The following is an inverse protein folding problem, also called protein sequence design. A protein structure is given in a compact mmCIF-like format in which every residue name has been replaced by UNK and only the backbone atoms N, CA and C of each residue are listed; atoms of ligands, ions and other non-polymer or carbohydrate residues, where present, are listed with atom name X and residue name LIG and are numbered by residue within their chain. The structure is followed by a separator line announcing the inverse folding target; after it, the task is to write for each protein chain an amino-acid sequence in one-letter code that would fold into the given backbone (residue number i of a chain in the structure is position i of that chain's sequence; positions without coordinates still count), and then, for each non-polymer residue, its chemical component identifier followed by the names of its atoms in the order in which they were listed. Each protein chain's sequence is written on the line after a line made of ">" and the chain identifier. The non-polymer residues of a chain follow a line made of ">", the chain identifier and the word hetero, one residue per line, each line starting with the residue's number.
data_IF_494477824059
#
_entry.id   IF_494477824059
#
_cell.length_a   1.000
_cell.length_b   1.000
_cell.length_c   1.000
_cell.angle_alpha   90.00
_cell.angle_beta   90.00
_cell.angle_gamma   90.00
#
_symmetry.space_group_name_H-M   'P 1'
#
loop_
_entity.id
_entity.type
_entity.pdbx_description
1 polymer ?
#
# COMPACT_ATOMS: atom_id res chain seq x y z
N UNK A 1 -16.69 2.35 28.95
CA UNK A 1 -16.21 2.36 27.43
C UNK A 1 -14.97 1.51 27.18
N UNK A 2 -15.10 0.53 26.30
CA UNK A 2 -14.38 -0.33 25.94
C UNK A 2 -12.97 0.13 24.94
N UNK A 3 -11.34 -0.07 25.59
CA UNK A 3 -10.90 0.34 24.65
C UNK A 3 -10.57 0.38 23.01
N UNK A 4 -10.97 1.20 22.23
CA UNK A 4 -11.18 1.22 20.70
C UNK A 4 -10.14 0.78 20.16
N UNK A 5 -9.44 -0.50 20.42
CA UNK A 5 -7.96 -0.97 19.49
C UNK A 5 -7.81 -0.72 18.09
N UNK A 6 -6.77 -0.38 17.42
CA UNK A 6 -6.66 0.07 16.15
C UNK A 6 -6.32 -1.18 15.93
N UNK A 7 -7.08 -1.73 14.84
CA UNK A 7 -6.21 -3.42 13.86
C UNK A 7 -6.07 -3.17 12.82
N UNK A 8 -5.29 -3.90 11.98
CA UNK A 8 -4.83 -3.97 10.91
C UNK A 8 -5.89 -3.57 10.18
N UNK A 9 -7.04 -3.90 9.84
CA UNK A 9 -7.77 -4.32 8.97
C UNK A 9 -8.48 -2.87 9.04
N UNK A 10 -8.06 -1.90 10.14
CA UNK A 10 -8.86 -0.12 10.08
C UNK A 10 -7.73 0.71 9.38
N UNK A 11 -6.19 0.19 9.46
CA UNK A 11 -5.15 1.17 8.84
C UNK A 11 -5.11 0.68 7.11
N UNK A 12 -5.36 -0.43 7.20
CA UNK A 12 -5.82 -1.13 5.50
C UNK A 12 -7.39 -0.35 4.79
N UNK A 13 -7.87 -0.22 5.71
CA UNK A 13 -9.28 0.62 5.64
C UNK A 13 -9.18 2.11 4.95
N UNK A 14 -8.19 2.51 5.90
CA UNK A 14 -7.47 4.03 5.94
C UNK A 14 -6.80 4.06 4.47
N UNK A 15 -5.94 2.97 4.42
CA UNK A 15 -5.37 3.34 2.88
C UNK A 15 -6.45 3.27 2.03
N UNK A 16 -7.46 2.60 1.87
CA UNK A 16 -8.25 2.07 0.62
C UNK A 16 -9.17 3.94 0.68
N UNK A 17 -9.66 4.33 1.94
CA UNK A 17 -10.15 5.63 1.56
C UNK A 17 -9.74 6.26 1.23
N UNK A 18 -8.30 6.84 1.48
CA UNK A 18 -7.28 7.94 0.75
C UNK A 18 -7.31 7.88 -0.25
N UNK A 19 -7.27 6.52 -0.94
CA UNK A 19 -6.71 5.91 -2.53
C UNK A 19 -8.69 6.71 -3.10
N UNK A 20 -9.45 6.53 -2.90
CA UNK A 20 -10.78 6.40 -2.93
C UNK A 20 -11.20 8.01 -3.11
N UNK A 21 -10.54 8.68 -1.96
CA UNK A 21 -10.64 10.10 -2.26
C UNK A 21 -9.92 11.13 -3.28
N UNK A 22 -8.80 10.32 -3.48
CA UNK A 22 -7.88 10.74 -4.34
C UNK A 22 -8.40 10.35 -5.69
N UNK A 23 -9.25 9.42 -6.03
CA UNK A 23 -9.50 9.36 -7.62
C UNK A 23 -10.76 10.20 -7.66
N UNK A 24 -11.60 10.30 -6.89
CA UNK A 24 -12.66 11.12 -6.43
C UNK A 24 -12.09 13.04 -6.74
N UNK A 25 -11.30 13.42 -6.90
CA UNK A 25 -10.64 14.82 -6.87
C UNK A 25 -10.58 14.76 -5.51
N UNK A 26 -10.50 14.44 -4.55
CA UNK A 26 -10.57 15.28 -3.40
C UNK A 26 -8.86 14.37 -2.89
N UNK A 27 -7.95 15.57 -3.03
CA UNK A 27 -6.72 15.40 -2.32
C UNK A 27 -6.52 15.75 -1.47
N UNK A 28 -5.34 14.46 -0.86
CA UNK A 28 -5.03 14.59 0.79
C UNK A 28 -3.76 14.46 1.16
N UNK A 29 -3.43 15.54 1.80
CA UNK A 29 -1.71 16.22 1.46
C UNK A 29 -0.90 15.07 2.54
N UNK A 30 -1.79 14.77 3.84
CA UNK A 30 -1.47 13.64 4.15
C UNK A 30 -2.25 12.95 5.43
N UNK A 31 -2.29 11.94 5.83
CA UNK A 31 -3.27 11.39 7.00
C UNK A 31 -2.55 10.24 7.78
N UNK A 32 -3.33 10.03 9.24
CA UNK A 32 -2.89 9.10 10.12
C UNK A 32 -3.94 8.68 10.77
N UNK A 33 -4.05 7.40 11.61
CA UNK A 33 -3.89 7.23 12.60
C UNK A 33 -3.59 7.55 13.80
N UNK A 34 -4.43 8.23 14.88
CA UNK A 34 -3.56 8.80 15.84
C UNK A 34 -4.29 8.53 17.30
N UNK A 35 -3.56 7.92 18.49
CA UNK A 35 -4.23 7.58 19.36
C UNK A 35 -4.12 8.82 20.17
N UNK A 36 -5.80 9.26 20.43
CA UNK A 36 -6.08 10.56 21.33
C UNK A 36 -6.01 10.03 23.02
N UNK A 37 -5.44 10.53 23.68
CA UNK A 37 -4.88 10.32 25.38
C UNK A 37 -5.77 11.02 26.28
N UNK A 38 -6.71 11.90 25.96
CA UNK A 38 -7.82 12.52 26.42
C UNK A 38 -9.25 11.89 26.20
N UNK A 39 -9.16 11.24 25.07
CA UNK A 39 -10.29 10.27 25.13
C UNK A 39 -10.55 8.98 24.75
N UNK A 40 -8.95 8.62 24.83
CA UNK A 40 -8.57 6.93 25.03
C UNK A 40 -9.04 6.43 23.60
N UNK A 41 -8.98 7.25 22.46
CA UNK A 41 -9.78 6.27 21.17
C UNK A 41 -8.68 6.90 19.74
N UNK A 42 -8.72 5.87 19.15
CA UNK A 42 -8.10 5.81 17.45
C UNK A 42 -8.90 6.51 16.85
N UNK A 43 -8.17 7.37 16.09
CA UNK A 43 -9.19 8.37 15.45
C UNK A 43 -8.35 8.88 13.85
N UNK A 44 -8.74 8.30 12.65
CA UNK A 44 -7.74 8.63 11.27
C UNK A 44 -8.75 10.44 11.14
N UNK A 45 -6.60 11.09 11.49
CA UNK A 45 -7.23 12.60 10.85
C UNK A 45 -6.34 12.16 9.21
N UNK A 46 -7.36 13.02 8.70
CA UNK A 46 -7.31 14.02 7.36
C UNK A 46 -6.97 14.97 6.90
N UNK A 47 -5.82 15.35 6.44
CA UNK A 47 -5.45 16.63 6.32
C UNK A 47 -5.30 17.08 4.31
N UNK A 48 -6.49 17.90 4.07
CA UNK A 48 -6.83 18.49 2.81
C UNK A 48 -6.17 20.21 2.48
N UNK A 49 -5.96 20.39 1.28
CA UNK A 49 -5.81 21.62 1.11
C UNK A 49 -7.07 22.69 1.51
N UNK A 50 -6.76 24.01 1.94
CA UNK A 50 -8.06 24.79 2.52
C UNK A 50 -8.58 24.98 1.24
N UNK A 51 -8.30 25.09 0.20
CA UNK A 51 -9.32 25.81 -0.90
C UNK A 51 -10.17 24.56 -1.03
N UNK A 52 -10.17 23.16 -1.36
CA UNK A 52 -10.96 22.61 -1.17
C UNK A 52 -12.26 22.28 -0.04
N UNK A 53 -11.80 22.86 1.27
CA UNK A 53 -12.66 22.65 2.11
C UNK A 53 -13.55 23.63 2.13
N UNK A 54 -14.57 24.00 0.81
CA UNK A 54 -15.36 24.88 0.27
C UNK A 54 -16.36 25.10 1.42
N UNK A 55 -16.89 24.06 2.04
CA UNK A 55 -17.41 23.96 3.57
C UNK A 55 -16.98 22.30 4.40
N UNK A 56 -16.51 22.49 5.91
CA UNK A 56 -16.31 21.10 6.42
C UNK A 56 -17.45 20.37 6.29
N UNK A 57 -18.31 20.57 5.90
CA UNK A 57 -19.66 19.83 5.92
C UNK A 57 -19.77 19.12 4.33
N UNK A 58 -19.16 19.29 3.31
CA UNK A 58 -18.73 19.01 1.97
C UNK A 58 -17.89 17.90 1.94
N UNK A 59 -16.38 18.40 2.47
CA UNK A 59 -15.47 17.54 3.19
C UNK A 59 -16.09 16.52 3.73
N UNK A 60 -16.61 16.74 5.17
CA UNK A 60 -16.86 14.92 5.38
C UNK A 60 -18.54 14.04 4.48
N UNK A 61 -19.07 15.02 3.43
CA UNK A 61 -20.12 14.05 2.82
C UNK A 61 -19.18 13.56 1.67
N UNK A 62 -17.78 13.82 1.39
CA UNK A 62 -17.29 13.26 0.30
C UNK A 62 -16.74 12.13 0.74
N UNK A 63 -16.13 11.99 2.23
CA UNK A 63 -15.47 11.29 3.37
C UNK A 63 -17.07 10.13 3.50
N UNK A 64 -17.58 10.68 3.87
CA UNK A 64 -18.83 9.50 4.03
C UNK A 64 -19.02 8.54 2.98
N UNK A 65 -19.39 9.60 1.62
CA UNK A 65 -19.22 8.67 0.17
C UNK A 65 -18.61 7.86 0.17
N UNK A 66 -17.69 8.05 0.26
CA UNK A 66 -16.10 6.90 -0.20
C UNK A 66 -16.12 5.69 1.18
N UNK A 67 -16.14 6.17 1.67
CA UNK A 67 -16.48 5.30 3.60
C UNK A 67 -17.73 4.14 3.10
N UNK A 68 -18.98 4.77 2.33
CA UNK A 68 -20.04 3.72 2.28
C UNK A 68 -19.53 2.89 0.92
N UNK A 69 -18.89 3.30 -0.22
CA UNK A 69 -18.58 2.70 -1.59
C UNK A 69 -17.89 1.61 -1.10
N UNK A 70 -17.03 1.99 -0.13
CA UNK A 70 -15.70 0.93 -0.05
C UNK A 70 -16.12 0.07 0.92
N UNK A 71 -17.14 0.04 1.91
CA UNK A 71 -18.30 -0.73 3.14
C UNK A 71 -16.98 -0.99 4.11
N UNK A 72 -16.80 0.59 4.96
CA UNK A 72 -15.37 0.80 5.98
C UNK A 72 -16.05 0.33 7.24
N UNK A 73 -15.18 -0.56 8.05
CA UNK A 73 -15.94 -0.85 9.26
C UNK A 73 -15.64 0.13 10.06
N UNK A 74 -15.07 0.89 10.27
CA UNK A 74 -15.04 2.23 11.64
C UNK A 74 -15.58 3.18 10.69
N UNK A 75 -16.67 4.40 11.76
CA UNK A 75 -17.25 4.90 11.53
C UNK A 75 -17.18 6.38 11.97
N UNK A 76 -17.63 7.19 10.54
CA UNK A 76 -17.28 8.54 10.22
C UNK A 76 -16.76 9.43 11.75
N UNK A 77 -17.35 9.50 12.61
CA UNK A 77 -17.22 9.46 14.47
C UNK A 77 -15.77 9.37 14.78
N UNK A 78 -14.83 8.49 13.51
CA UNK A 78 -13.59 8.16 14.00
C UNK A 78 -12.67 8.76 12.81
N UNK A 79 -13.19 10.03 12.27
CA UNK A 79 -12.68 10.68 11.06
C UNK A 79 -12.65 11.68 11.34
N UNK A 80 -11.59 12.60 10.94
CA UNK A 80 -11.66 14.13 11.25
C UNK A 80 -10.58 15.00 10.46
N UNK A 81 -11.58 15.37 9.27
CA UNK A 81 -10.78 16.52 8.38
C UNK A 81 -10.28 17.47 8.75
N UNK A 82 -8.99 18.07 8.75
CA UNK A 82 -7.94 18.95 9.11
C UNK A 82 -7.41 20.18 8.10
N UNK A 83 -7.06 20.61 8.33
CA UNK A 83 -6.17 21.73 7.08
C UNK A 83 -5.20 21.20 7.04
N UNK A 84 -4.24 21.08 6.22
CA UNK A 84 -2.83 20.65 5.70
C UNK A 84 -1.73 22.34 6.32
N UNK A 85 -2.92 23.62 6.41
CA UNK A 85 -2.04 24.78 6.78
C UNK A 85 -1.27 24.28 8.67
N UNK A 86 -1.94 23.49 9.26
CA UNK A 86 -2.01 23.08 10.46
C UNK A 86 -0.09 23.05 10.69
N UNK A 87 0.27 23.64 11.32
CA UNK A 87 1.96 23.12 11.58
C UNK A 87 2.37 21.71 11.63
N UNK A 88 1.54 21.23 12.84
CA UNK A 88 1.63 19.82 13.14
C UNK A 88 1.52 18.66 12.30
N UNK A 89 0.68 19.37 11.16
CA UNK A 89 0.26 18.67 10.11
C UNK A 89 1.51 18.30 9.11
N UNK A 90 2.07 19.48 9.03
CA UNK A 90 3.43 19.76 8.62
C UNK A 90 4.54 19.07 8.77
N UNK A 91 4.85 19.06 10.01
CA UNK A 91 5.58 17.99 10.52
C UNK A 91 5.51 16.81 10.40
N UNK A 92 4.38 15.95 10.29
CA UNK A 92 4.10 14.84 9.92
C UNK A 92 4.56 14.58 8.66
N UNK A 93 4.56 15.09 7.30
CA UNK A 93 4.81 15.00 6.86
C UNK A 93 6.48 14.99 6.08
N UNK A 94 7.17 15.61 6.91
CA UNK A 94 8.84 15.31 6.92
C UNK A 94 8.96 14.19 7.41
N UNK A 95 8.45 13.53 8.63
CA UNK A 95 8.77 11.99 9.18
C UNK A 95 8.41 10.45 8.06
N UNK A 96 7.54 10.94 7.28
CA UNK A 96 6.84 10.12 6.80
C UNK A 96 7.58 9.54 5.06
N UNK A 97 8.51 10.66 4.30
CA UNK A 97 9.35 10.62 3.69
C UNK A 97 10.74 9.65 3.57
N UNK A 98 10.53 9.02 5.24
CA UNK A 98 11.91 8.08 5.05
C UNK A 98 11.44 7.13 5.26
N UNK A 99 10.50 5.83 5.11
CA UNK A 99 9.91 4.79 5.27
C UNK A 99 8.97 4.21 4.14
N UNK A 100 9.10 2.99 4.25
CA UNK A 100 9.07 1.88 3.15
C UNK A 100 7.39 1.71 2.85
N UNK A 101 6.72 1.75 3.76
CA UNK A 101 5.28 1.15 4.27
C UNK A 101 4.57 2.32 3.85
N UNK A 102 3.38 2.10 3.40
CA UNK A 102 1.73 2.93 3.32
C UNK A 102 1.58 3.62 4.64
N UNK A 103 1.82 2.69 5.60
CA UNK A 103 1.58 3.36 7.40
C UNK A 103 3.00 2.86 7.76
N UNK A 104 3.26 3.96 8.76
CA UNK A 104 4.21 4.22 9.17
C UNK A 104 4.30 4.59 10.60
N UNK A 105 4.20 3.37 11.74
CA UNK A 105 4.05 3.81 13.35
C UNK A 105 4.90 4.33 13.91
N UNK A 106 4.55 5.80 14.36
CA UNK A 106 5.22 6.54 15.21
C UNK A 106 4.70 6.77 16.87
N UNK A 107 5.76 6.75 17.86
CA UNK A 107 5.82 6.94 19.30
C UNK A 107 5.18 8.81 19.10
N UNK A 108 4.65 8.81 19.70
CA UNK A 108 4.62 10.36 19.55
C UNK A 108 4.90 11.57 21.15
N UNK A 109 5.25 10.48 21.92
CA UNK A 109 5.66 11.08 23.11
C UNK A 109 4.82 11.67 23.52
N UNK A 110 3.38 12.33 23.79
CA UNK A 110 2.62 13.25 24.13
C UNK A 110 2.52 14.78 23.14
N UNK A 111 3.17 14.35 21.85
CA UNK A 111 2.79 15.56 20.98
C UNK A 111 1.66 15.67 21.10
N UNK A 112 1.31 17.08 20.24
CA UNK A 112 -0.25 18.14 20.03
C UNK A 112 -0.54 17.68 18.81
N UNK A 113 -1.38 17.20 17.87
CA UNK A 113 -1.39 17.06 16.45
C UNK A 113 -2.85 17.92 16.37
N UNK A 114 -3.10 18.74 15.94
CA UNK A 114 -4.56 19.20 15.37
C UNK A 114 -4.97 19.91 17.13
N UNK A 115 -4.24 20.39 18.05
CA UNK A 115 -4.47 20.81 19.27
C UNK A 115 -4.78 19.13 20.71
N UNK A 116 -5.00 18.74 19.85
CA UNK A 116 -5.03 17.32 20.36
C UNK A 116 -3.79 16.52 20.98
N UNK A 117 -3.52 15.93 22.39
CA UNK A 117 -2.71 15.08 22.95
C UNK A 117 -2.42 13.77 22.08
N UNK A 118 -1.63 13.26 21.46
CA UNK A 118 -1.68 12.26 20.90
C UNK A 118 -0.50 11.32 21.27
N UNK A 119 -0.68 9.80 21.66
CA UNK A 119 0.74 8.87 22.46
C UNK A 119 1.34 8.42 21.08
N UNK A 120 0.63 7.49 20.37
CA UNK A 120 1.10 7.15 19.16
C UNK A 120 0.22 7.14 17.35
N UNK A 121 0.80 7.11 16.66
CA UNK A 121 0.19 7.09 15.28
C UNK A 121 0.71 6.05 14.56
N UNK A 122 -0.25 5.79 13.75
CA UNK A 122 0.48 5.57 11.97
C UNK A 122 0.09 6.58 10.37
N UNK A 123 1.22 6.39 10.47
CA UNK A 123 0.92 7.89 9.40
C UNK A 123 1.15 7.75 7.75
N UNK A 124 0.43 7.79 7.08
CA UNK A 124 0.11 7.35 5.73
C UNK A 124 1.36 8.06 4.39
N UNK A 125 1.94 7.27 4.01
CA UNK A 125 2.42 7.71 2.93
C UNK A 125 1.69 7.95 1.60
N UNK A 126 1.15 9.32 1.59
CA UNK A 126 0.54 9.40 -0.20
C UNK A 126 1.08 9.20 -1.10
N UNK A 127 2.45 9.69 -1.20
CA UNK A 127 3.12 9.19 -2.20
C UNK A 127 3.37 7.53 -2.82
N UNK A 128 3.63 6.82 -1.59
CA UNK A 128 3.50 5.06 -1.47
C UNK A 128 2.23 4.71 -2.35
N UNK A 129 1.00 5.32 -1.46
CA UNK A 129 -0.50 5.20 -1.98
C UNK A 129 -0.58 5.14 -3.39
N UNK A 130 -0.29 6.46 -3.84
CA UNK A 130 -0.19 7.03 -5.24
C UNK A 130 0.41 5.81 -5.91
N UNK A 131 2.04 5.78 -5.92
CA UNK A 131 2.73 4.73 -6.62
C UNK A 131 1.89 3.63 -6.68
N UNK A 132 1.58 2.89 -5.55
CA UNK A 132 0.74 1.23 -5.13
C UNK A 132 -0.78 1.56 -6.68
N UNK A 133 -1.40 2.94 -6.41
CA UNK A 133 -2.67 2.67 -7.28
C UNK A 133 -2.10 3.15 -8.59
N UNK A 134 -1.18 3.29 -9.03
CA UNK A 134 -0.68 3.48 -10.50
C UNK A 134 -0.07 2.27 -10.88
N UNK A 135 0.28 1.65 -9.88
CA UNK A 135 0.58 0.14 -10.79
C UNK A 135 -0.78 -0.60 -10.80
N UNK A 136 -1.54 -0.75 -9.72
CA UNK A 136 -2.88 -1.44 -9.78
C UNK A 136 -3.70 -0.70 -10.89
N UNK A 137 -3.55 0.37 -11.23
CA UNK A 137 -4.22 0.57 -12.38
C UNK A 137 -3.60 0.42 -13.78
N UNK A 138 -2.67 -0.20 -13.94
CA UNK A 138 -1.49 -0.59 -14.70
C UNK A 138 -2.25 -2.04 -14.93
N UNK A 139 -2.00 -2.77 -14.17
CA UNK A 139 -1.95 -4.23 -13.82
C UNK A 139 -3.74 -4.21 -14.34
N UNK A 140 -4.53 -3.81 -14.10
CA UNK A 140 -6.09 -3.87 -14.15
C UNK A 140 -6.10 -3.35 -15.70
N UNK A 141 -5.70 -2.58 -16.71
CA UNK A 141 -5.78 -2.81 -17.95
C UNK A 141 -4.83 -3.80 -18.88
N UNK A 142 -4.23 -4.66 -18.11
CA UNK A 142 -3.61 -6.12 -18.07
C UNK A 142 -4.79 -6.64 -18.32
N UNK A 143 -6.10 -6.62 -17.93
CA UNK A 143 -6.91 -7.68 -17.52
C UNK A 143 -7.14 -8.82 -18.86
N UNK A 144 -6.87 -8.67 -19.88
CA UNK A 144 -7.00 -9.17 -21.42
C UNK A 144 -6.53 -10.44 -21.63
N UNK A 145 -5.83 -11.23 -20.63
CA UNK A 145 -4.96 -12.55 -20.58
C UNK A 145 -5.57 -13.43 -19.87
N UNK A 146 -7.25 -13.35 -19.81
CA UNK A 146 -7.89 -14.56 -19.47
C UNK A 146 -7.18 -15.01 -18.21
N UNK A 147 -6.59 -14.30 -17.03
CA UNK A 147 -6.12 -14.04 -15.94
C UNK A 147 -7.29 -13.89 -14.87
N UNK A 148 -6.67 -13.97 -13.33
CA UNK A 148 -7.40 -13.45 -12.13
C UNK A 148 -6.41 -13.27 -11.56
N UNK A 149 -7.22 -11.43 -11.25
CA UNK A 149 -6.37 -10.48 -10.63
C UNK A 149 -7.12 -10.09 -9.58
N UNK A 150 -6.32 -10.78 -8.68
CA UNK A 150 -6.96 -9.86 -6.93
C UNK A 150 -5.96 -8.94 -6.25
N UNK A 151 -6.56 -8.25 -5.84
CA UNK A 151 -5.31 -6.99 -4.50
C UNK A 151 -5.14 -8.32 -3.74
N UNK A 152 -4.05 -8.54 -3.31
CA UNK A 152 -3.31 -9.56 -2.34
C UNK A 152 -3.90 -9.56 -0.95
N UNK A 153 -4.45 -8.72 -0.52
CA UNK A 153 -5.03 -8.37 0.69
C UNK A 153 -5.02 -9.32 1.62
N UNK A 154 -6.01 -9.64 2.70
CA UNK A 154 -5.88 -10.50 4.11
C UNK A 154 -6.94 -12.14 3.49
N UNK A 155 -7.74 -11.19 2.45
CA UNK A 155 -8.71 -12.72 2.27
C UNK A 155 -7.69 -13.77 1.27
N UNK A 156 -6.61 -13.61 0.79
CA UNK A 156 -6.01 -14.69 0.50
C UNK A 156 -5.05 -15.16 1.12
N UNK A 157 -4.66 -14.62 2.36
CA UNK A 157 -3.51 -14.69 3.26
C UNK A 157 -3.88 -14.44 4.88
N UNK A 158 -5.18 -14.91 5.54
CA UNK A 158 -6.25 -14.50 6.50
C UNK A 158 -5.10 -15.32 7.95
N UNK A 159 -4.05 -16.13 7.68
CA UNK A 159 -3.32 -16.24 9.13
C UNK A 159 -1.93 -16.01 8.66
N UNK A 160 -1.32 -15.01 7.54
CA UNK A 160 0.03 -14.56 7.56
C UNK A 160 -0.22 -12.90 8.10
N UNK A 161 1.63 -13.06 8.54
CA UNK A 161 1.42 -11.42 9.28
C UNK A 161 1.65 -10.39 7.80
N UNK A 162 1.43 -10.98 6.75
CA UNK A 162 2.12 -9.88 5.61
C UNK A 162 1.53 -10.60 4.36
N UNK A 163 0.70 -9.17 3.44
CA UNK A 163 -0.24 -9.62 2.51
C UNK A 163 1.24 -9.61 0.83
N UNK A 164 0.67 -9.48 0.28
CA UNK A 164 1.28 -9.15 -1.26
C UNK A 164 -0.08 -8.07 -1.86
N UNK A 165 0.91 -6.74 -2.30
CA UNK A 165 0.02 -5.97 -2.90
C UNK A 165 -0.91 -6.45 -4.08
N UNK A 166 -0.40 -7.27 -4.86
CA UNK A 166 -1.48 -8.03 -6.07
C UNK A 166 -0.73 -9.12 -6.18
N UNK A 167 -2.01 -10.08 -7.15
CA UNK A 167 -1.77 -11.60 -7.43
C UNK A 167 -2.20 -11.39 -8.95
N UNK A 168 -1.16 -12.17 -9.37
CA UNK A 168 -2.16 -12.58 -10.97
C UNK A 168 -1.85 -14.25 -11.03
N UNK A 169 -2.38 -14.64 -11.27
CA UNK A 169 -3.12 -16.65 -11.83
C UNK A 169 -3.38 -16.78 -13.22
N UNK A 170 -3.01 -17.57 -13.81
CA UNK A 170 -3.34 -18.75 -14.52
C UNK A 170 -3.56 -20.34 -13.96
N UNK A 171 -3.81 -21.30 -15.25
CA UNK A 171 -4.41 -22.90 -14.78
C UNK A 171 -3.27 -22.78 -13.93
N UNK A 172 -1.77 -22.78 -14.38
CA UNK A 172 -0.21 -23.37 -14.42
C UNK A 172 0.28 -22.69 -13.55
N UNK A 173 0.50 -21.11 -13.02
CA UNK A 173 1.48 -20.27 -12.35
C UNK A 173 0.39 -19.19 -11.66
N UNK A 174 1.03 -18.64 -10.52
CA UNK A 174 0.37 -17.77 -9.91
C UNK A 174 1.78 -16.59 -9.85
N UNK A 175 1.69 -14.91 -9.63
CA UNK A 175 2.55 -14.72 -9.63
C UNK A 175 2.20 -13.35 -8.55
N UNK A 176 3.01 -13.18 -7.42
CA UNK A 176 2.82 -12.74 -6.28
C UNK A 176 3.81 -11.11 -6.92
N UNK A 177 2.89 -9.81 -6.51
CA UNK A 177 3.48 -8.29 -7.38
C UNK A 177 3.52 -8.20 -5.61
N UNK A 178 4.91 -7.44 -5.35
CA UNK A 178 5.05 -6.29 -4.18
C UNK A 178 5.55 -5.26 -5.07
N UNK A 179 4.85 -4.09 -3.79
CA UNK A 179 5.07 -2.53 -4.88
C UNK A 179 5.78 -2.33 -3.71
N UNK A 180 6.95 -1.67 -4.06
CA UNK A 180 8.62 -1.20 -3.53
C UNK A 180 8.04 0.20 -3.77
N UNK A 181 7.57 1.51 -3.09
CA UNK A 181 6.90 2.66 -3.35
C UNK A 181 8.39 3.48 -2.88
N UNK A 182 9.48 3.05 -2.63
CA UNK A 182 11.14 3.33 -1.91
C UNK A 182 11.37 4.70 -2.62
N UNK A 183 11.65 5.69 -1.45
CA UNK A 183 12.29 6.87 -2.55
C UNK A 183 14.19 6.69 -2.63
N UNK A 184 14.34 5.39 -1.82
CA UNK A 184 15.57 4.89 -2.57
C UNK A 184 15.70 3.04 -3.07
N UNK A 185 16.98 3.00 -3.88
CA UNK A 185 16.83 1.68 -4.43
C UNK A 185 16.34 0.65 -3.36
N UNK A 186 16.07 -0.33 -3.86
CA UNK A 186 15.39 -1.33 -3.20
C UNK A 186 16.85 -2.51 -2.79
N UNK A 187 17.41 -2.65 -1.93
CA UNK A 187 18.03 -3.64 -1.48
C UNK A 187 18.29 -5.30 -1.49
N UNK A 188 19.35 -5.83 -1.53
CA UNK A 188 19.38 -7.01 -1.27
C UNK A 188 18.66 -7.45 -0.53
N UNK A 189 19.31 -7.24 1.05
CA UNK A 189 18.72 -7.78 2.20
C UNK A 189 16.89 -7.39 2.01
N UNK A 190 16.04 -6.77 1.86
CA UNK A 190 14.86 -6.72 1.34
C UNK A 190 14.25 -8.14 0.55
N UNK A 191 14.86 -7.92 -0.90
CA UNK A 191 14.42 -9.05 -1.78
C UNK A 191 15.16 -10.45 -0.96
N UNK A 192 15.62 -10.74 -0.25
CA UNK A 192 15.75 -12.10 0.28
C UNK A 192 14.79 -12.18 1.46
N UNK A 193 14.62 -11.31 2.25
CA UNK A 193 13.12 -11.16 3.48
C UNK A 193 11.55 -11.75 2.78
N UNK A 194 11.82 -10.96 1.48
CA UNK A 194 10.37 -10.95 0.51
C UNK A 194 10.45 -12.69 0.21
N UNK A 195 11.26 -13.10 -0.64
CA UNK A 195 11.54 -14.47 -0.74
C UNK A 195 11.91 -15.31 -0.09
N UNK A 196 12.33 -15.13 1.33
CA UNK A 196 12.06 -15.40 2.38
C UNK A 196 10.38 -15.81 3.04
N UNK A 197 9.47 -14.80 2.86
CA UNK A 197 7.79 -15.28 2.98
C UNK A 197 7.58 -15.70 1.99
N UNK A 198 7.87 -15.48 0.83
CA UNK A 198 7.18 -16.20 -0.81
C UNK A 198 7.39 -17.79 -0.24
N UNK A 199 8.64 -18.18 -0.01
CA UNK A 199 9.12 -19.86 0.00
C UNK A 199 8.44 -20.54 1.33
N UNK A 200 7.63 -19.46 2.33
CA UNK A 200 6.91 -20.12 3.29
C UNK A 200 5.27 -20.59 2.92
N UNK A 201 4.73 -19.20 2.04
CA UNK A 201 3.40 -19.63 1.34
C UNK A 201 3.05 -19.97 0.13
N UNK A 202 4.30 -19.73 -1.08
CA UNK A 202 4.42 -20.85 -2.10
C UNK A 202 3.77 -21.77 -2.18
N UNK A 203 3.74 -22.84 -0.95
CA UNK A 203 3.42 -23.95 -0.99
C UNK A 203 1.98 -24.28 -0.05
N UNK A 204 1.33 -23.01 0.10
CA UNK A 204 0.09 -23.24 0.72
C UNK A 204 -1.21 -23.16 -1.11
N UNK A 205 -0.10 -22.80 -2.04
CA UNK A 205 -1.02 -23.00 -3.84
C UNK A 205 -0.91 -24.16 -4.60
N UNK A 206 -2.10 -24.27 -4.68
CA UNK A 206 -2.34 -25.43 -5.83
C UNK A 206 -0.95 -25.57 -6.99
N UNK A 207 -0.61 -24.09 -7.54
CA UNK A 207 0.12 -23.98 -9.09
C UNK A 207 1.55 -23.22 -8.27
N UNK A 208 2.38 -23.22 -8.93
CA UNK A 208 3.81 -22.79 -8.56
C UNK A 208 3.63 -21.49 -8.34
N UNK A 209 4.37 -20.65 -7.40
CA UNK A 209 3.75 -18.92 -7.58
C UNK A 209 5.40 -18.62 -7.45
N UNK A 210 5.46 -17.07 -8.21
CA UNK A 210 7.07 -16.67 -8.51
C UNK A 210 6.57 -15.17 -8.03
N UNK A 211 7.24 -14.44 -7.79
CA UNK A 211 7.50 -13.01 -7.38
C UNK A 211 7.96 -11.92 -8.54
N UNK A 212 7.38 -11.28 -8.38
CA UNK A 212 7.70 -9.96 -8.89
C UNK A 212 7.70 -8.65 -8.21
N UNK A 213 8.60 -7.84 -7.93
CA UNK A 213 9.02 -6.58 -7.24
C UNK A 213 8.87 -5.36 -8.19
N UNK A 214 8.03 -4.42 -8.04
CA UNK A 214 7.85 -3.33 -8.87
C UNK A 214 8.46 -1.94 -7.90
N UNK A 215 9.55 -1.66 -8.18
CA UNK A 215 10.54 -0.48 -7.66
C UNK A 215 10.31 0.90 -8.26
N UNK A 216 9.76 1.88 -7.48
CA UNK A 216 10.05 3.48 -7.96
C UNK A 216 11.07 4.00 -8.56
N UNK A 217 12.54 3.78 -7.59
CA UNK A 217 13.68 3.94 -7.68
C UNK A 217 14.72 2.83 -8.06
N UNK A 218 13.77 1.96 -8.27
CA UNK A 218 14.87 0.85 -9.22
C UNK A 218 15.91 0.04 -7.81
N UNK A 219 16.20 -0.58 -7.90
CA UNK A 219 17.53 -1.89 -7.31
C UNK A 219 18.92 -1.55 -7.30
N UNK A 220 19.40 -2.02 -6.51
CA UNK A 220 20.91 -2.17 -5.78
C UNK A 220 21.96 -2.75 -6.75
N UNK A 221 22.79 -2.26 -7.36
CA UNK A 221 23.65 -4.35 -8.07
C UNK A 221 23.26 -4.94 -6.94
N UNK A 222 23.46 -5.33 -5.58
CA UNK A 222 23.68 -6.41 -5.09
C UNK A 222 22.02 -7.29 -5.40
N UNK A 223 21.30 -6.79 -5.56
CA UNK A 223 19.70 -6.77 -5.34
C UNK A 223 19.97 -7.81 -6.77
N UNK A 224 20.33 -6.32 -7.90
CA UNK A 224 20.11 -7.21 -9.47
C UNK A 224 20.93 -8.46 -9.51
N UNK A 225 21.95 -8.58 -8.64
CA UNK A 225 22.95 -9.84 -8.68
C UNK A 225 22.10 -11.07 -8.22
N UNK A 226 21.70 -10.50 -7.05
CA UNK A 226 20.42 -12.08 -6.49
C UNK A 226 19.56 -12.39 -7.51
N UNK A 227 18.83 -11.55 -7.41
CA UNK A 227 17.55 -11.93 -8.42
C UNK A 227 18.13 -12.39 -10.30
N UNK A 228 19.30 -12.07 -10.72
CA UNK A 228 19.64 -12.49 -11.81
C UNK A 228 20.23 -14.27 -11.20
N UNK A 229 20.09 -14.80 -9.84
CA UNK A 229 20.05 -16.14 -9.67
C UNK A 229 18.90 -17.26 -9.16
N UNK A 230 17.54 -16.08 -9.71
CA UNK A 230 16.26 -16.83 -9.18
C UNK A 230 15.61 -16.26 -10.24
N UNK A 231 15.96 -16.33 -11.85
CA UNK A 231 15.21 -15.43 -12.71
C UNK A 231 14.08 -16.84 -12.97
N UNK A 232 13.84 -17.58 -12.84
CA UNK A 232 12.60 -18.41 -12.56
C UNK A 232 11.79 -18.21 -11.56
N UNK A 233 11.89 -17.70 -10.37
CA UNK A 233 10.97 -17.27 -9.35
C UNK A 233 10.69 -15.84 -8.86
N UNK A 234 11.85 -14.92 -9.45
CA UNK A 234 12.06 -13.54 -9.28
C UNK A 234 12.01 -12.76 -10.15
N UNK A 235 11.76 -11.83 -10.54
CA UNK A 235 11.64 -10.55 -11.68
C UNK A 235 11.46 -8.94 -11.27
N UNK A 236 12.67 -8.80 -11.50
CA UNK A 236 12.51 -6.98 -10.65
C UNK A 236 12.21 -6.05 -11.56
N UNK A 237 10.92 -5.20 -11.67
CA UNK A 237 10.54 -4.23 -12.59
C UNK A 237 10.82 -2.79 -11.94
N UNK A 238 11.51 -1.91 -12.52
CA UNK A 238 11.95 -0.42 -12.32
C UNK A 238 10.66 0.46 -12.96
N UNK A 239 9.88 1.00 -12.09
CA UNK A 239 8.30 1.67 -12.82
C UNK A 239 8.92 3.12 -12.42
N UNK A 240 8.98 4.37 -12.87
CA UNK A 240 9.25 5.58 -13.55
C UNK A 240 7.77 6.26 -13.17
N UNK A 241 7.07 5.83 -14.50
CA UNK A 241 5.94 6.49 -15.19
C UNK A 241 4.82 5.35 -15.17
N UNK A 242 3.78 5.88 -15.78
CA UNK A 242 2.72 5.41 -16.32
C UNK A 242 2.41 4.55 -17.51
N UNK A 243 3.57 4.99 -18.04
CA UNK A 243 3.66 4.35 -19.97
C UNK A 243 4.98 2.86 -19.52
N UNK A 244 5.09 2.49 -18.80
CA UNK A 244 6.41 1.48 -18.11
C UNK A 244 5.18 -0.13 -17.79
N UNK A 245 3.97 0.58 -18.56
CA UNK A 245 2.87 -0.61 -18.34
C UNK A 245 3.71 -1.74 -19.24
N UNK A 246 4.77 -1.63 -20.13
CA UNK A 246 5.40 -2.76 -21.23
C UNK A 246 6.25 -3.58 -20.22
N UNK A 247 6.70 -2.76 -19.46
CA UNK A 247 8.30 -3.50 -18.97
C UNK A 247 6.85 -4.63 -17.48
N UNK A 248 5.97 -4.01 -17.05
CA UNK A 248 5.54 -4.95 -16.36
C UNK A 248 4.66 -6.18 -16.25
N UNK A 249 4.15 -6.07 -18.23
CA UNK A 249 3.67 -7.00 -18.64
C UNK A 249 4.77 -7.88 -19.57
N UNK A 250 5.55 -7.29 -19.41
CA UNK A 250 6.99 -8.27 -19.86
C UNK A 250 7.34 -9.43 -18.93
N UNK A 251 7.78 -8.85 -17.68
CA UNK A 251 8.21 -9.36 -16.34
C UNK A 251 6.98 -10.62 -15.88
N UNK A 252 5.70 -9.92 -15.84
CA UNK A 252 4.53 -11.18 -15.75
C UNK A 252 4.65 -12.04 -16.30
N UNK A 253 4.71 -11.93 -18.11
CA UNK A 253 4.89 -12.86 -19.03
C UNK A 253 5.73 -13.70 -18.98
N UNK A 254 7.23 -13.38 -18.73
CA UNK A 254 8.17 -14.01 -18.26
C UNK A 254 8.24 -15.24 -17.26
N UNK A 255 7.85 -14.24 -16.07
CA UNK A 255 7.19 -15.36 -15.16
C UNK A 255 6.29 -16.30 -15.34
N UNK A 256 5.44 -16.21 -15.82
CA UNK A 256 3.98 -17.31 -15.91
C UNK A 256 4.57 -18.77 -17.07
N UNK A 257 5.69 -17.82 -17.98
CA UNK A 257 6.24 -19.28 -19.04
C UNK A 257 7.37 -19.45 -18.21
N UNK A 258 7.85 -18.54 -17.31
CA UNK A 258 9.10 -19.75 -16.92
C UNK A 258 9.06 -21.04 -16.34
N UNK A 259 9.74 -21.87 -17.04
CA UNK A 259 9.44 -23.32 -16.43
C UNK A 259 9.05 -24.07 -17.87
N UNK A 260 7.97 -23.92 -18.14
CA UNK A 260 7.83 -24.78 -19.65
C UNK A 260 8.91 -25.25 -20.62
N UNK A 261 9.75 -24.79 -20.73
CA UNK A 261 10.95 -25.75 -21.22
C UNK A 261 11.81 -26.40 -20.92
N UNK A 262 10.77 -27.13 -19.83
CA UNK A 262 12.23 -28.12 -19.16
C UNK A 262 11.34 -29.23 -19.14
N UNK A 263 10.30 -29.68 -20.19
CA UNK A 263 9.70 -30.89 -19.77
C UNK A 263 9.40 -31.26 -21.68
N UNK A 264 10.01 -31.21 -22.49
CA UNK A 264 10.12 -31.57 -23.49
C UNK A 264 11.01 -33.00 -24.15
#
# INVERSE_FOLDING_TARGET
>A
MGETKLVKRDIDGGARLLQELNDRGFPVSTALWAHLVEADEWRLMIAVPPRLAASRAEAYRLVQAAMLDLELGFPLSRTTVVSDEERSVQSLRTLVEVDQSHAVGLAFGAARVCGQQVSEGFVYSMEALTFEHQVFAALRRMDDLGRVFEAGGSRLFPDQPREVDFVFSNARKMVFIEVAALTRKVEESRLRELMGWHARVADSFPVPAALLVVARNGFSEPAQTYAASLRSSLRLVTWGTRNDAAALREGIAELLNAGDDARD
#
